data_IF_057680485581
#
_entry.id   IF_057680485581
#
_cell.length_a   1.000
_cell.length_b   1.000
_cell.length_c   1.000
_cell.angle_alpha   90.00
_cell.angle_beta   90.00
_cell.angle_gamma   90.00
#
_symmetry.space_group_name_H-M   'P 1'
#
loop_
_entity.id
_entity.type
_entity.pdbx_description
1 polymer ?
#
# COMPACT_ATOMS: atom_id res chain seq x y z
N UNK A 1 8.82 -0.13 -23.15
CA UNK A 1 9.26 -0.76 -22.07
C UNK A 1 10.54 -0.59 -21.56
N UNK A 2 11.49 -0.61 -21.75
CA UNK A 2 12.98 -0.29 -21.08
C UNK A 2 12.68 1.33 -21.18
N UNK A 3 12.69 1.44 -22.29
CA UNK A 3 12.88 3.03 -22.56
C UNK A 3 11.84 4.09 -21.19
N UNK A 4 10.85 3.51 -21.14
CA UNK A 4 9.70 3.99 -20.50
C UNK A 4 10.30 3.26 -18.89
N UNK A 5 10.85 2.69 -18.54
CA UNK A 5 11.58 2.14 -17.19
C UNK A 5 12.44 3.03 -17.09
N UNK A 6 13.12 3.31 -17.66
CA UNK A 6 14.49 4.70 -17.58
C UNK A 6 14.02 6.08 -17.51
N UNK A 7 13.13 6.46 -18.29
CA UNK A 7 12.32 7.69 -18.15
C UNK A 7 11.48 8.14 -16.96
N UNK A 8 11.37 6.90 -15.96
CA UNK A 8 10.62 7.22 -15.13
C UNK A 8 11.36 6.51 -14.09
N UNK A 9 12.68 6.57 -14.35
CA UNK A 9 13.82 5.82 -13.15
C UNK A 9 13.49 4.37 -12.10
N UNK A 10 13.02 3.85 -12.79
CA UNK A 10 12.35 2.76 -12.58
C UNK A 10 12.87 1.59 -13.14
N UNK A 11 13.32 0.61 -11.90
CA UNK A 11 13.94 -0.91 -12.67
C UNK A 11 12.85 -1.53 -13.25
N UNK A 12 13.19 -2.28 -14.25
CA UNK A 12 11.75 -3.40 -14.91
C UNK A 12 12.56 -4.31 -14.95
N UNK A 13 11.87 -5.35 -14.48
CA UNK A 13 12.26 -6.65 -14.44
C UNK A 13 11.18 -7.33 -15.21
N UNK A 14 11.86 -8.36 -15.96
CA UNK A 14 11.46 -9.27 -16.96
C UNK A 14 11.13 -10.46 -16.88
N UNK A 15 9.85 -11.23 -16.78
CA UNK A 15 9.50 -12.42 -16.91
C UNK A 15 8.96 -13.01 -18.34
N UNK A 16 9.47 -14.27 -18.60
CA UNK A 16 8.95 -14.72 -20.13
C UNK A 16 8.16 -15.66 -19.95
N UNK A 17 7.60 -16.40 -18.80
CA UNK A 17 6.28 -16.90 -18.35
C UNK A 17 5.61 -16.49 -17.44
N UNK A 18 4.32 -16.70 -17.44
CA UNK A 18 3.19 -16.86 -15.84
C UNK A 18 3.86 -17.45 -14.35
N UNK A 19 4.99 -18.48 -14.89
CA UNK A 19 5.58 -19.09 -13.80
C UNK A 19 6.63 -18.44 -13.00
N UNK A 20 7.42 -17.80 -14.09
CA UNK A 20 8.23 -16.85 -14.00
C UNK A 20 7.80 -15.49 -13.41
N UNK A 21 6.92 -14.78 -13.90
CA UNK A 21 6.31 -13.86 -13.11
C UNK A 21 5.96 -13.95 -11.92
N UNK A 22 5.02 -15.30 -11.29
CA UNK A 22 4.78 -15.21 -10.09
C UNK A 22 5.96 -15.48 -8.94
N UNK A 23 6.91 -16.66 -9.52
CA UNK A 23 8.50 -16.46 -8.80
C UNK A 23 9.19 -15.34 -8.37
N UNK A 24 8.82 -13.91 -9.27
CA UNK A 24 9.14 -12.91 -9.20
C UNK A 24 8.44 -11.97 -7.86
N UNK A 25 7.29 -12.23 -8.37
CA UNK A 25 6.02 -11.83 -6.95
C UNK A 25 5.96 -12.07 -5.81
N UNK A 26 6.41 -13.28 -5.54
CA UNK A 26 6.92 -14.13 -4.13
C UNK A 26 8.06 -13.59 -3.43
N UNK A 27 8.84 -13.04 -4.16
CA UNK A 27 10.51 -12.90 -3.37
C UNK A 27 10.07 -10.74 -3.67
N UNK A 28 9.50 -10.99 -4.65
CA UNK A 28 9.49 -8.86 -4.65
C UNK A 28 8.01 -8.27 -4.42
N UNK A 29 8.29 -7.27 -3.84
CA UNK A 29 7.07 -6.32 -4.17
C UNK A 29 6.97 -5.38 -5.01
N UNK A 30 6.43 -5.49 -6.36
CA UNK A 30 5.94 -4.24 -7.38
C UNK A 30 5.25 -3.57 -7.23
N UNK A 31 5.33 -2.17 -7.59
CA UNK A 31 4.22 -1.31 -7.60
C UNK A 31 3.47 -1.03 -8.40
N UNK A 32 3.67 -1.89 -9.64
CA UNK A 32 3.10 -1.81 -11.20
C UNK A 32 3.57 -3.56 -11.85
N UNK A 33 2.41 -4.21 -12.38
CA UNK A 33 2.86 -5.10 -12.90
C UNK A 33 2.69 -4.85 -14.51
N UNK A 34 2.62 -5.58 -15.56
CA UNK A 34 2.12 -5.10 -17.03
C UNK A 34 2.54 -6.72 -17.28
N UNK A 35 0.88 -6.88 -18.15
CA UNK A 35 0.86 -8.38 -18.57
C UNK A 35 0.32 -8.23 -20.24
N UNK A 36 1.27 -8.83 -21.32
CA UNK A 36 1.49 -8.56 -22.58
C UNK A 36 0.14 -9.73 -23.07
N UNK A 37 -0.72 -9.12 -24.17
CA UNK A 37 -1.50 -10.25 -25.08
C UNK A 37 -0.75 -11.20 -25.66
N UNK A 38 0.29 -10.75 -26.52
CA UNK A 38 1.11 -11.73 -27.12
C UNK A 38 0.33 -12.42 -28.05
N UNK A 39 -0.70 -12.22 -28.24
CA UNK A 39 -1.75 -12.81 -29.60
C UNK A 39 -2.43 -13.74 -29.41
N UNK A 40 -2.39 -14.06 -27.44
CA UNK A 40 -3.64 -15.42 -26.94
C UNK A 40 -4.23 -14.83 -25.61
N UNK A 41 -5.31 -14.70 -26.33
CA UNK A 41 -6.88 -13.97 -24.89
C UNK A 41 -6.39 -15.09 -24.09
N UNK A 42 -6.25 -16.36 -23.91
CA UNK A 42 -6.72 -17.16 -22.65
C UNK A 42 -5.57 -17.47 -22.05
N UNK A 43 -4.27 -17.45 -22.69
CA UNK A 43 -3.38 -17.15 -22.00
C UNK A 43 -3.09 -15.68 -20.88
N UNK A 44 -3.25 -14.29 -21.55
CA UNK A 44 -3.68 -13.38 -20.71
C UNK A 44 -4.32 -13.55 -20.02
N UNK A 45 -5.53 -13.68 -19.97
CA UNK A 45 -6.41 -13.87 -18.94
C UNK A 45 -6.15 -14.82 -17.77
N UNK A 46 -5.42 -16.20 -18.06
CA UNK A 46 -4.95 -16.78 -17.43
C UNK A 46 -3.62 -16.12 -15.97
N UNK A 47 -2.84 -15.55 -17.13
CA UNK A 47 -1.89 -14.93 -16.13
C UNK A 47 -2.51 -13.83 -15.48
N UNK A 48 -3.04 -13.01 -15.60
CA UNK A 48 -3.93 -12.07 -14.73
C UNK A 48 -5.03 -12.52 -14.02
N UNK A 49 -4.94 -13.93 -13.67
CA UNK A 49 -5.81 -14.26 -12.56
C UNK A 49 -4.83 -15.08 -11.75
N UNK A 50 -3.80 -15.26 -12.70
CA UNK A 50 -2.61 -16.02 -11.47
C UNK A 50 -2.16 -14.97 -10.71
N UNK A 51 -1.48 -13.66 -11.11
CA UNK A 51 -1.52 -12.80 -10.80
C UNK A 51 -2.20 -12.16 -9.30
N UNK A 52 -3.54 -12.08 -10.16
CA UNK A 52 -4.60 -11.60 -8.29
C UNK A 52 -4.54 -12.88 -7.84
N UNK A 53 -4.99 -14.01 -8.34
CA UNK A 53 -4.60 -15.13 -7.46
C UNK A 53 -3.45 -15.28 -6.12
N UNK A 54 -2.41 -14.79 -6.55
CA UNK A 54 -0.79 -14.80 -5.61
C UNK A 54 -1.81 -13.88 -4.28
N UNK A 55 -1.54 -14.43 -3.08
CA UNK A 55 -1.41 -13.33 -1.99
C UNK A 55 -0.64 -12.12 -1.88
N UNK A 56 0.97 -11.78 -2.40
CA UNK A 56 1.48 -11.21 -1.94
C UNK A 56 1.38 -10.38 -3.49
N UNK A 57 0.79 -10.32 -4.56
CA UNK A 57 0.30 -9.75 -5.54
C UNK A 57 -1.02 -9.62 -5.89
N UNK A 58 -1.73 -9.87 -5.36
CA UNK A 58 -3.31 -9.66 -5.10
C UNK A 58 -3.66 -8.45 -5.63
N UNK A 59 -2.59 -7.32 -4.70
CA UNK A 59 -3.22 -6.21 -4.63
C UNK A 59 -2.66 -5.20 -5.74
N UNK A 60 -1.55 -5.45 -6.15
CA UNK A 60 -0.94 -4.96 -6.90
C UNK A 60 -1.60 -4.69 -8.27
N UNK A 61 -1.43 -3.30 -9.19
CA UNK A 61 -1.79 -2.77 -9.86
C UNK A 61 -1.22 -3.58 -11.26
N UNK A 62 -2.35 -4.02 -12.40
CA UNK A 62 -2.30 -4.78 -13.14
C UNK A 62 -2.55 -4.24 -14.43
N UNK A 63 -1.72 -4.30 -15.58
CA UNK A 63 -2.23 -2.83 -16.67
C UNK A 63 -1.31 -4.54 -17.66
N UNK A 64 -3.04 -4.59 -18.95
CA UNK A 64 -2.79 -5.45 -19.84
C UNK A 64 -1.92 -4.18 -20.94
N UNK A 65 -1.47 -4.98 -22.06
CA UNK A 65 -0.74 -4.43 -22.98
C UNK A 65 -1.39 -4.92 -24.57
N UNK A 66 -1.13 -4.50 -25.61
CA UNK A 66 -0.95 -4.97 -26.92
C UNK A 66 -2.29 -5.56 -27.40
N UNK A 67 -3.30 -4.95 -26.78
CA UNK A 67 -4.91 -5.45 -26.83
C UNK A 67 -5.28 -5.02 -28.50
N UNK A 68 -5.79 -5.91 -28.99
CA UNK A 68 -6.23 -5.77 -30.47
C UNK A 68 -7.64 -4.76 -31.10
N UNK A 69 -7.29 -3.35 -31.47
CA UNK A 69 -8.26 -2.51 -31.39
C UNK A 69 -9.35 -2.90 -32.04
N UNK A 70 -9.00 -3.70 -33.41
CA UNK A 70 -10.17 -3.71 -34.31
C UNK A 70 -10.16 -5.47 -34.63
N UNK A 71 -10.35 -6.55 -33.80
CA UNK A 71 -10.83 -7.72 -33.59
C UNK A 71 -12.46 -7.72 -33.15
N UNK A 72 -12.99 -8.34 -33.94
CA UNK A 72 -14.41 -8.73 -33.28
C UNK A 72 -15.06 -9.19 -31.77
N UNK A 73 -13.83 -9.63 -31.32
CA UNK A 73 -13.64 -10.34 -29.95
C UNK A 73 -12.98 -8.70 -29.05
N UNK A 74 -12.61 -7.97 -29.59
CA UNK A 74 -11.96 -7.11 -28.41
C UNK A 74 -12.99 -6.47 -27.57
N UNK A 75 -14.47 -5.67 -27.59
CA UNK A 75 -14.94 -5.65 -26.59
C UNK A 75 -14.76 -6.49 -25.22
N UNK A 76 -15.66 -7.97 -25.48
CA UNK A 76 -15.52 -9.05 -24.71
C UNK A 76 -14.14 -8.98 -24.10
N UNK A 77 -13.12 -9.39 -24.89
CA UNK A 77 -11.92 -9.57 -24.57
C UNK A 77 -11.54 -8.64 -23.18
N UNK A 78 -12.23 -7.06 -23.48
CA UNK A 78 -11.67 -6.13 -22.84
C UNK A 78 -12.38 -6.37 -21.04
N UNK A 79 -13.66 -6.46 -21.52
CA UNK A 79 -14.41 -7.01 -20.18
C UNK A 79 -13.44 -7.81 -19.59
N UNK A 80 -13.65 -8.98 -20.20
CA UNK A 80 -13.14 -10.31 -19.54
C UNK A 80 -11.29 -9.90 -18.82
N UNK A 81 -10.54 -9.46 -19.22
CA UNK A 81 -9.62 -8.48 -18.76
C UNK A 81 -9.80 -7.83 -17.42
N UNK A 82 -10.53 -6.84 -17.35
CA UNK A 82 -11.29 -5.87 -16.40
C UNK A 82 -11.95 -6.69 -14.97
N UNK A 83 -12.61 -7.96 -15.55
CA UNK A 83 -13.07 -9.18 -14.49
C UNK A 83 -12.16 -10.13 -13.91
N UNK A 84 -11.04 -10.66 -14.79
CA UNK A 84 -9.97 -10.80 -14.12
C UNK A 84 -9.06 -10.13 -13.28
N UNK A 85 -9.26 -8.62 -13.48
CA UNK A 85 -8.77 -7.93 -12.48
C UNK A 85 -7.87 -6.90 -12.61
N UNK A 86 -7.91 -6.75 -14.37
CA UNK A 86 -6.44 -5.57 -14.72
C UNK A 86 -7.47 -4.59 -14.58
N UNK A 87 -6.69 -3.26 -14.20
CA UNK A 87 -6.76 -2.20 -13.58
C UNK A 87 -6.77 -0.88 -14.61
N UNK A 88 -6.39 -1.40 -15.73
CA UNK A 88 -6.41 -0.66 -17.39
C UNK A 88 -6.00 -1.82 -18.36
N UNK A 89 -6.64 -1.75 -19.75
CA UNK A 89 -5.73 -2.07 -20.92
C UNK A 89 -5.25 -0.84 -21.70
N UNK A 90 -4.14 -1.65 -22.57
CA UNK A 90 -3.64 -0.57 -23.86
C UNK A 90 -3.75 -1.31 -25.00
N UNK A 91 -4.11 -0.24 -25.81
CA UNK A 91 -4.42 -1.00 -27.24
C UNK A 91 -2.82 -1.00 -28.10
N UNK A 92 -3.10 -1.91 -28.93
CA UNK A 92 -2.02 -2.08 -30.19
C UNK A 92 -2.15 -0.87 -30.65
N UNK A 93 -0.83 -0.35 -31.73
CA UNK A 93 0.54 -0.15 -30.68
C UNK A 93 0.57 0.61 -29.23
N UNK A 94 1.65 -0.15 -28.16
CA UNK A 94 1.16 0.36 -27.30
C UNK A 94 2.40 2.03 -27.32
N UNK A 95 1.45 3.06 -27.13
CA UNK A 95 1.59 4.48 -27.01
C UNK A 95 2.61 4.59 -25.67
N UNK A 96 4.30 4.96 -25.82
CA UNK A 96 5.26 5.13 -24.94
C UNK A 96 4.80 6.11 -23.55
N UNK A 97 4.33 7.36 -24.41
CA UNK A 97 3.89 8.55 -23.51
C UNK A 97 2.53 7.84 -22.97
N UNK A 98 1.59 7.32 -23.28
CA UNK A 98 0.38 6.77 -22.68
C UNK A 98 0.79 5.66 -21.34
N UNK A 99 1.81 4.99 -21.76
CA UNK A 99 2.24 3.75 -20.99
C UNK A 99 2.88 4.67 -19.94
N UNK A 100 3.47 5.57 -19.91
CA UNK A 100 4.39 5.93 -19.02
C UNK A 100 3.58 7.20 -17.92
N UNK A 101 2.12 8.09 -18.78
CA UNK A 101 1.77 8.50 -17.92
C UNK A 101 0.92 7.45 -17.05
N UNK A 102 0.16 6.50 -17.34
CA UNK A 102 -0.31 5.51 -16.29
C UNK A 102 0.33 4.89 -15.63
N UNK A 103 1.80 4.74 -16.16
CA UNK A 103 2.45 3.90 -14.93
C UNK A 103 3.24 4.64 -13.77
N UNK A 104 3.36 6.28 -14.00
CA UNK A 104 3.75 7.69 -13.19
C UNK A 104 2.81 7.58 -11.76
N UNK A 105 1.28 7.16 -12.39
CA UNK A 105 0.65 7.39 -11.45
C UNK A 105 0.13 5.97 -10.55
N UNK A 106 0.99 5.07 -10.95
CA UNK A 106 0.80 4.26 -9.95
C UNK A 106 2.10 3.51 -9.80
N UNK A 107 3.20 4.08 -9.73
CA UNK A 107 4.05 4.12 -9.12
C UNK A 107 4.05 5.57 -7.77
N UNK A 108 3.54 6.58 -8.16
CA UNK A 108 3.54 7.65 -6.99
C UNK A 108 2.66 7.34 -5.81
N UNK A 109 1.52 6.33 -6.77
CA UNK A 109 0.30 6.05 -5.42
C UNK A 109 1.52 4.40 -4.46
N UNK A 110 2.16 4.01 -4.91
CA UNK A 110 3.01 2.89 -4.38
C UNK A 110 3.72 3.60 -3.11
N UNK A 111 4.86 4.75 -3.66
CA UNK A 111 5.56 4.85 -3.11
C UNK A 111 4.88 6.30 -1.98
N UNK A 112 3.73 7.06 -2.30
CA UNK A 112 2.91 7.28 -0.68
C UNK A 112 2.52 6.51 -0.15
N UNK A 113 1.94 5.23 -0.57
CA UNK A 113 1.59 4.05 0.16
C UNK A 113 3.01 3.71 0.98
N UNK A 114 3.84 3.20 0.49
CA UNK A 114 5.57 3.04 1.19
C UNK A 114 5.93 4.04 2.44
N UNK A 115 5.39 5.14 2.35
CA UNK A 115 6.41 6.25 2.86
C UNK A 115 5.06 6.12 4.23
N UNK A 116 4.10 6.77 3.98
CA UNK A 116 3.00 6.26 4.74
C UNK A 116 3.20 5.09 6.06
N UNK A 117 3.26 3.77 5.40
CA UNK A 117 3.82 2.41 6.09
C UNK A 117 4.65 2.89 7.14
N UNK A 118 5.77 3.69 6.71
CA UNK A 118 7.12 3.57 6.82
C UNK A 118 6.21 4.73 8.25
N UNK A 119 6.04 5.80 8.24
CA UNK A 119 5.88 6.78 9.33
C UNK A 119 4.78 6.23 10.06
N UNK A 120 3.97 5.32 9.62
CA UNK A 120 3.00 4.77 10.66
C UNK A 120 3.79 3.74 11.88
N UNK A 121 5.05 2.96 10.96
CA UNK A 121 5.66 2.12 11.80
C UNK A 121 7.02 2.89 12.73
N UNK A 122 6.95 4.10 12.42
CA UNK A 122 8.74 4.78 12.83
C UNK A 122 7.46 5.22 14.25
N UNK A 123 6.61 6.39 14.11
CA UNK A 123 5.51 6.37 15.30
C UNK A 123 5.57 5.17 16.28
N UNK A 124 4.84 4.09 15.87
CA UNK A 124 4.35 2.96 16.71
C UNK A 124 6.07 2.65 17.80
N UNK A 125 6.69 2.87 16.80
CA UNK A 125 8.40 2.31 17.38
C UNK A 125 8.47 3.84 18.71
N UNK A 126 8.53 4.23 18.03
CA UNK A 126 8.95 5.96 19.06
C UNK A 126 7.68 6.11 20.45
N UNK A 127 5.97 5.61 19.96
CA UNK A 127 5.04 5.36 21.19
C UNK A 127 5.86 4.46 21.78
N UNK A 128 6.15 3.15 21.69
CA UNK A 128 6.43 2.35 22.17
C UNK A 128 7.83 1.96 23.42
N UNK A 129 8.72 3.17 22.76
CA UNK A 129 9.94 3.96 23.38
C UNK A 129 9.79 4.38 24.74
N UNK A 130 8.62 5.40 24.21
CA UNK A 130 8.62 6.37 25.38
C UNK A 130 7.84 5.90 26.23
N UNK A 131 6.81 4.71 26.35
CA UNK A 131 5.86 4.31 27.20
C UNK A 131 6.77 3.22 28.08
N UNK A 132 7.92 2.82 27.66
CA UNK A 132 8.97 1.86 28.14
C UNK A 132 9.68 2.82 29.02
N UNK A 133 10.03 3.90 28.71
CA UNK A 133 11.31 4.89 29.15
C UNK A 133 10.14 5.39 30.23
N UNK A 134 8.98 5.82 30.20
CA UNK A 134 7.58 6.36 31.39
C UNK A 134 7.85 5.44 32.47
N UNK A 135 7.50 3.99 31.94
CA UNK A 135 7.46 3.48 33.12
C UNK A 135 8.63 2.75 33.73
N UNK A 136 9.86 3.01 33.06
CA UNK A 136 11.24 2.66 33.75
C UNK A 136 11.40 3.94 35.02
N UNK A 137 11.12 4.86 34.15
CA UNK A 137 11.59 5.89 35.32
C UNK A 137 10.15 6.42 36.53
N UNK A 138 9.52 5.57 36.35
CA UNK A 138 7.94 5.45 37.16
C UNK A 138 7.65 6.78 37.01
N UNK A 139 7.51 7.54 35.60
CA UNK A 139 7.00 8.64 36.12
C UNK A 139 4.91 8.28 35.34
N UNK A 140 4.18 9.49 35.80
CA UNK A 140 3.28 9.64 35.52
C UNK A 140 3.06 10.83 34.48
N UNK A 141 2.45 10.42 33.51
CA UNK A 141 2.14 11.90 32.38
C UNK A 141 0.15 12.21 32.90
N UNK A 142 0.33 13.32 32.98
CA UNK A 142 -1.04 14.41 33.37
C UNK A 142 -1.39 15.52 32.11
N UNK A 143 -2.59 15.51 31.89
CA UNK A 143 -3.24 17.07 31.40
C UNK A 143 -4.14 17.70 32.11
N UNK A 144 -4.21 19.26 32.22
CA UNK A 144 -4.95 19.54 33.10
C UNK A 144 -5.98 20.63 31.79
N UNK A 145 -7.40 20.46 31.66
CA UNK A 145 -8.08 21.00 31.22
C UNK A 145 -8.51 21.94 32.03
N UNK A 146 -7.64 23.14 31.33
CA UNK A 146 -7.97 24.55 32.58
C UNK A 146 -9.45 24.83 32.93
N UNK A 147 -10.37 24.59 31.27
CA UNK A 147 -11.50 25.19 31.47
C UNK A 147 -12.39 24.27 32.05
N UNK A 148 -12.44 22.98 31.79
CA UNK A 148 -13.41 22.18 32.63
C UNK A 148 -12.38 21.91 33.96
N UNK A 149 -11.74 22.02 34.75
CA UNK A 149 -11.18 22.29 35.68
C UNK A 149 -10.93 20.65 36.05
N UNK A 150 -10.30 19.75 35.17
CA UNK A 150 -10.01 18.33 34.73
C UNK A 150 -9.00 17.30 34.23
N UNK A 151 -8.20 16.70 35.47
CA UNK A 151 -6.68 16.09 34.91
C UNK A 151 -7.04 15.19 34.55
N UNK A 152 -6.58 15.02 33.47
CA UNK A 152 -6.33 13.35 32.67
C UNK A 152 -4.86 12.76 32.92
N UNK A 153 -4.91 11.71 32.79
CA UNK A 153 -3.61 11.30 33.06
C UNK A 153 -3.41 9.35 33.29
N UNK A 154 -2.52 9.26 32.80
CA UNK A 154 -2.49 7.47 32.72
C UNK A 154 -2.89 6.69 33.68
N UNK A 155 -2.82 5.87 33.77
CA UNK A 155 -3.29 4.82 34.97
C UNK A 155 -1.93 4.80 36.43
N UNK A 156 -1.02 5.53 35.84
CA UNK A 156 0.28 5.49 37.07
C UNK A 156 0.07 6.49 37.88
N UNK A 157 -0.97 7.80 36.96
CA UNK A 157 -1.00 8.92 38.17
C UNK A 157 -1.92 8.73 39.22
N UNK A 158 -3.31 7.94 39.02
CA UNK A 158 -4.37 6.99 39.86
C UNK A 158 -3.23 6.29 40.48
N UNK A 159 -2.51 5.41 40.71
CA UNK A 159 -1.11 4.54 41.26
C UNK A 159 -0.82 5.27 42.03
N UNK A 160 0.41 6.41 41.50
CA UNK A 160 0.90 7.56 42.54
C UNK A 160 0.29 8.11 43.68
N UNK A 161 -1.27 8.42 43.53
CA UNK A 161 -1.82 8.96 44.27
C UNK A 161 -2.43 7.80 45.19
N UNK A 162 -2.43 6.47 45.11
CA UNK A 162 -3.00 4.92 45.92
C UNK A 162 -3.97 4.51 45.21
N UNK A 163 -4.33 5.21 44.07
CA UNK A 163 -6.07 4.99 43.31
C UNK A 163 -7.25 5.24 43.62
N UNK A 164 -6.75 5.96 44.44
CA UNK A 164 -7.94 7.14 45.77
C UNK A 164 -8.98 8.30 44.39
N UNK A 165 -8.25 8.84 43.43
CA UNK A 165 -8.13 10.17 42.56
C UNK A 165 -8.89 9.58 41.17
N UNK A 166 -10.26 9.62 40.80
CA UNK A 166 -11.08 9.22 39.79
C UNK A 166 -10.27 9.99 38.45
N UNK A 167 -10.30 9.47 37.19
CA UNK A 167 -10.01 10.07 36.52
C UNK A 167 -10.92 11.62 35.68
N UNK A 168 -10.17 12.42 35.70
CA UNK A 168 -10.68 13.70 35.18
C UNK A 168 -11.24 14.31 36.79
N UNK A 169 -10.54 14.12 37.94
CA UNK A 169 -10.97 15.13 39.11
C UNK A 169 -10.17 16.27 39.20
N UNK A 170 -10.83 17.44 39.15
CA UNK A 170 -9.97 18.80 39.68
C UNK A 170 -8.95 18.50 40.48
N UNK A 171 -8.00 20.08 39.67
CA UNK A 171 -6.44 20.02 40.09
C UNK A 171 -6.60 19.97 41.40
N UNK A 172 -7.49 21.22 42.09
CA UNK A 172 -7.39 21.10 43.69
C UNK A 172 -7.29 19.77 44.48
N UNK A 173 -7.78 18.18 44.15
CA UNK A 173 -7.87 17.12 44.38
C UNK A 173 -6.31 16.50 44.19
N UNK A 174 -5.38 17.12 43.57
CA UNK A 174 -4.28 16.51 43.61
C UNK A 174 -3.22 17.46 43.58
N UNK A 175 -3.29 18.52 44.72
CA UNK A 175 -2.47 19.46 45.50
C UNK A 175 -2.99 18.97 46.75
#
# INVERSE_FOLDING_TARGET
MAQVGAQLGQAVVRARSAADALALADTTDFALILVGHAGDDAALLQTVGLVRANGRSSHTPVVVLGLPPSSPSAPALLEQVYEAGAIAALNDPVSPTILAAKARFYLDAFHTAAERRRAERALGQASARLETILAAANLAVWEWDIAADQVHGDARLAAMFGGVLPPGAPMAAYL
#
